data_IF_808198008398
#
_entry.id   IF_808198008398
#
_cell.length_a   1.000
_cell.length_b   1.000
_cell.length_c   1.000
_cell.angle_alpha   90.00
_cell.angle_beta   90.00
_cell.angle_gamma   90.00
#
_symmetry.space_group_name_H-M   'P 1'
#
loop_
_entity.id
_entity.type
_entity.pdbx_description
1 polymer ?
#
# COMPACT_ATOMS: atom_id res chain seq x y z
N UNK A 1 -20.70 -44.40 -14.38
CA UNK A 1 -20.17 -42.69 -13.99
C UNK A 1 -20.82 -42.67 -13.07
N UNK A 2 -20.16 -43.06 -11.69
CA UNK A 2 -20.66 -42.69 -10.45
C UNK A 2 -20.50 -41.14 -10.04
N UNK A 3 -21.86 -41.09 -9.37
CA UNK A 3 -22.20 -39.48 -9.01
C UNK A 3 -21.35 -39.23 -7.96
N UNK A 4 -19.98 -38.12 -8.11
CA UNK A 4 -19.60 -37.79 -6.54
C UNK A 4 -20.38 -37.31 -5.62
N UNK A 5 -19.81 -37.63 -4.52
CA UNK A 5 -20.62 -37.33 -3.37
C UNK A 5 -20.49 -35.98 -2.98
N UNK A 6 -21.73 -35.57 -2.40
CA UNK A 6 -22.40 -34.57 -1.37
C UNK A 6 -20.76 -33.65 -1.09
N UNK A 7 -19.86 -34.80 -0.18
CA UNK A 7 -18.83 -34.43 0.20
C UNK A 7 -17.64 -33.60 -0.87
N UNK A 8 -17.40 -35.01 -1.67
CA UNK A 8 -16.63 -34.46 -2.69
C UNK A 8 -16.47 -33.41 -3.11
N UNK A 9 -17.99 -32.56 -3.98
CA UNK A 9 -18.48 -31.26 -4.29
C UNK A 9 -18.36 -30.78 -3.59
N UNK A 10 -18.47 -30.80 -2.04
CA UNK A 10 -18.07 -29.42 -0.58
C UNK A 10 -16.41 -29.42 -0.89
N UNK A 11 -15.86 -30.21 -0.96
CA UNK A 11 -13.78 -30.22 -0.91
C UNK A 11 -13.95 -29.67 -1.97
N UNK A 12 -14.48 -29.93 -3.21
CA UNK A 12 -14.04 -29.09 -4.68
C UNK A 12 -14.41 -27.97 -4.54
N UNK A 13 -15.39 -27.51 -4.15
CA UNK A 13 -15.73 -26.04 -3.70
C UNK A 13 -15.23 -25.10 -3.31
N UNK A 14 -14.88 -26.20 -1.93
CA UNK A 14 -13.94 -25.19 -0.73
C UNK A 14 -12.30 -24.96 -1.25
N UNK A 15 -11.88 -25.79 -2.04
CA UNK A 15 -10.43 -26.13 -2.82
C UNK A 15 -10.27 -25.02 -3.83
N UNK A 16 -11.94 -25.03 -4.58
CA UNK A 16 -12.03 -23.64 -5.40
C UNK A 16 -12.25 -22.40 -5.30
N UNK A 17 -12.86 -22.14 -4.21
CA UNK A 17 -12.47 -20.82 -3.16
C UNK A 17 -11.33 -20.31 -2.89
N UNK A 18 -11.16 -21.03 -2.26
CA UNK A 18 -9.38 -21.00 -1.57
C UNK A 18 -8.53 -20.75 -2.67
N UNK A 19 -8.55 -21.40 -3.53
CA UNK A 19 -7.58 -21.01 -4.55
C UNK A 19 -7.95 -19.49 -5.26
N UNK A 20 -9.17 -19.29 -5.41
CA UNK A 20 -9.58 -18.02 -5.94
C UNK A 20 -9.31 -17.30 -4.94
N UNK A 21 -9.24 -17.46 -3.69
CA UNK A 21 -8.88 -16.07 -2.95
C UNK A 21 -7.50 -15.99 -2.59
N UNK A 22 -6.71 -16.89 -3.12
CA UNK A 22 -5.30 -16.87 -2.80
C UNK A 22 -4.46 -15.80 -4.02
N UNK A 23 -5.28 -15.95 -5.26
CA UNK A 23 -4.81 -15.23 -6.39
C UNK A 23 -5.54 -13.68 -6.74
N UNK A 24 -5.46 -12.57 -5.49
CA UNK A 24 -6.11 -11.48 -5.75
C UNK A 24 -4.63 -10.89 -5.27
N UNK A 25 -4.70 -9.62 -5.59
CA UNK A 25 -3.48 -8.40 -5.11
C UNK A 25 -4.41 -8.43 -3.76
N UNK A 26 -3.79 -6.96 -2.83
CA UNK A 26 -3.71 -6.96 -1.79
C UNK A 26 -4.92 -6.49 -1.51
N UNK A 27 -6.07 -6.84 -1.58
CA UNK A 27 -7.32 -5.80 -0.91
C UNK A 27 -7.34 -5.40 0.36
N UNK A 28 -8.05 -4.12 0.40
CA UNK A 28 -8.25 -3.76 1.99
C UNK A 28 -9.06 -2.19 1.54
N UNK A 29 -9.20 -2.17 2.58
CA UNK A 29 -10.73 -0.73 2.69
C UNK A 29 -9.70 0.19 2.52
N UNK A 30 -10.11 1.68 2.12
CA UNK A 30 -9.43 3.02 2.13
C UNK A 30 -9.65 3.27 3.03
N UNK A 31 -10.54 3.47 4.50
CA UNK A 31 -10.21 3.42 5.44
C UNK A 31 -9.00 3.05 6.79
N UNK A 32 -9.09 1.57 6.27
CA UNK A 32 -7.78 0.96 7.36
C UNK A 32 -6.87 1.25 6.32
N UNK A 33 -6.63 1.74 4.86
CA UNK A 33 -5.31 2.10 4.59
C UNK A 33 -5.07 3.46 5.04
N UNK A 34 -6.32 4.19 4.85
CA UNK A 34 -5.67 5.54 5.56
C UNK A 34 -5.14 5.58 6.81
N UNK A 35 -5.60 4.71 7.61
CA UNK A 35 -5.41 4.96 8.64
C UNK A 35 -4.20 4.26 9.26
N UNK A 36 -4.10 3.26 8.34
CA UNK A 36 -2.35 2.65 9.04
C UNK A 36 -1.47 3.51 7.72
N UNK A 37 -1.60 4.18 6.94
CA UNK A 37 -1.16 5.30 6.51
C UNK A 37 -0.30 6.53 7.63
N UNK A 38 -1.67 6.97 7.71
CA UNK A 38 -1.30 7.97 8.50
C UNK A 38 -0.73 8.00 9.51
N UNK A 39 -1.40 6.78 10.53
CA UNK A 39 -0.53 6.71 12.25
C UNK A 39 0.74 6.02 11.98
N UNK A 40 0.99 5.63 10.63
CA UNK A 40 2.85 5.58 10.62
C UNK A 40 3.67 6.31 10.17
N UNK A 41 2.95 7.48 9.35
CA UNK A 41 3.43 8.57 9.10
C UNK A 41 4.20 8.22 7.29
N UNK A 42 3.56 7.08 6.67
CA UNK A 42 3.29 6.34 5.29
C UNK A 42 4.31 5.18 5.77
N UNK A 43 4.87 4.83 6.49
CA UNK A 43 5.96 3.53 7.01
C UNK A 43 5.25 2.61 6.30
N UNK A 44 3.31 2.01 6.64
CA UNK A 44 2.63 1.23 5.67
C UNK A 44 3.02 0.81 4.51
N UNK A 45 3.35 1.75 3.68
CA UNK A 45 3.92 1.10 2.12
C UNK A 45 4.70 0.58 2.37
N UNK A 46 5.38 0.26 2.75
CA UNK A 46 6.94 -0.96 2.63
C UNK A 46 5.78 -1.97 2.77
N UNK A 47 4.96 -2.75 3.96
CA UNK A 47 4.32 -3.64 4.25
C UNK A 47 3.11 -4.00 2.88
N UNK A 48 2.88 -2.57 2.14
CA UNK A 48 1.24 -2.67 1.45
C UNK A 48 2.25 -3.09 0.13
N UNK A 49 3.26 -2.39 -0.68
CA UNK A 49 4.36 -2.40 -1.38
C UNK A 49 4.52 -4.22 -1.34
N UNK A 50 5.20 -5.16 -0.03
CA UNK A 50 4.96 -6.09 0.01
C UNK A 50 4.58 -7.25 -0.46
N UNK A 51 2.83 -6.73 0.17
CA UNK A 51 1.58 -8.13 0.30
C UNK A 51 1.30 -7.60 -1.23
N UNK A 52 1.37 -6.43 -2.03
CA UNK A 52 0.71 -6.45 -3.37
C UNK A 52 1.99 -7.41 -4.14
N UNK A 53 3.48 -7.32 -4.09
CA UNK A 53 4.45 -8.12 -4.47
C UNK A 53 4.10 -9.13 -4.56
N UNK A 54 3.95 -9.58 -3.20
CA UNK A 54 4.38 -11.33 -2.85
C UNK A 54 2.98 -12.06 -3.31
N UNK A 55 1.64 -10.92 -3.72
CA UNK A 55 0.45 -11.50 -4.19
C UNK A 55 0.65 -11.55 -5.53
N UNK A 56 1.18 -10.61 -6.42
CA UNK A 56 1.50 -10.84 -7.50
C UNK A 56 2.58 -12.03 -8.18
N UNK A 57 3.67 -12.38 -7.55
CA UNK A 57 3.85 -13.27 -7.40
C UNK A 57 3.70 -14.39 -7.43
N UNK A 58 2.81 -14.88 -6.00
CA UNK A 58 1.52 -15.91 -6.31
C UNK A 58 0.92 -16.02 -7.73
N UNK A 59 0.28 -14.86 -8.37
CA UNK A 59 -0.22 -14.98 -9.00
C UNK A 59 0.16 -14.90 -10.88
N UNK A 60 0.98 -14.49 -10.73
CA UNK A 60 2.07 -14.92 -12.18
C UNK A 60 2.84 -15.83 -12.55
N UNK A 61 3.71 -16.12 -10.74
CA UNK A 61 4.77 -17.19 -10.93
C UNK A 61 5.70 -16.85 -11.10
N UNK A 62 6.02 -15.34 -11.54
CA UNK A 62 7.36 -14.88 -11.83
C UNK A 62 8.72 -14.97 -10.56
N UNK A 63 9.78 -15.17 -11.05
CA UNK A 63 10.95 -15.07 -9.95
C UNK A 63 11.44 -13.72 -9.37
N UNK A 64 10.42 -13.35 -9.07
CA UNK A 64 10.92 -12.35 -8.11
C UNK A 64 10.61 -12.01 -6.57
N UNK A 65 11.80 -11.37 -6.51
CA UNK A 65 12.01 -11.11 -4.75
C UNK A 65 11.18 -9.68 -4.19
N UNK A 66 9.73 -10.10 -3.31
CA UNK A 66 8.93 -9.25 -2.87
C UNK A 66 9.49 -8.08 -2.01
N UNK A 67 10.57 -8.44 -1.03
CA UNK A 67 11.29 -8.02 0.33
C UNK A 67 12.03 -6.58 -0.52
N UNK A 68 12.57 -7.69 -1.73
CA UNK A 68 13.78 -5.74 -2.56
C UNK A 68 13.01 -5.11 -2.88
N UNK A 69 11.85 -5.57 -3.30
CA UNK A 69 10.47 -4.82 -4.30
C UNK A 69 10.08 -3.58 -3.30
N UNK A 70 9.64 -4.11 -2.04
CA UNK A 70 8.79 -3.73 -0.78
C UNK A 70 9.74 -2.47 -0.25
N UNK A 71 11.30 -2.61 0.03
CA UNK A 71 12.08 -1.71 0.29
C UNK A 71 12.69 -0.64 -0.34
N UNK A 72 12.69 -1.23 -1.13
CA UNK A 72 13.29 0.11 -2.58
C UNK A 72 11.85 0.50 -3.07
N UNK A 73 10.82 0.54 -2.69
CA UNK A 73 9.32 0.88 -3.44
C UNK A 73 9.41 2.11 -3.91
N UNK A 74 9.48 2.73 -3.53
CA UNK A 74 9.85 3.87 -4.66
C UNK A 74 10.26 4.01 -6.18
N UNK A 75 11.32 2.75 -6.13
CA UNK A 75 11.94 2.61 -7.88
C UNK A 75 10.69 1.59 -8.49
N UNK A 76 9.73 0.68 -7.36
CA UNK A 76 9.03 -0.28 -8.20
C UNK A 76 7.64 0.06 -8.02
N UNK A 77 7.24 1.11 -7.67
CA UNK A 77 5.74 1.58 -7.89
C UNK A 77 5.36 1.63 -9.09
N UNK A 78 6.20 2.22 -10.25
CA UNK A 78 5.40 2.23 -11.26
C UNK A 78 5.25 1.04 -11.52
N UNK A 79 6.37 0.09 -12.17
CA UNK A 79 6.22 -0.94 -12.45
C UNK A 79 4.62 -1.87 -11.79
N UNK A 80 4.56 -1.91 -10.27
CA UNK A 80 3.48 -2.06 -9.74
C UNK A 80 2.12 -1.77 -10.14
N UNK A 81 2.11 -0.50 -10.58
CA UNK A 81 0.63 0.08 -11.01
C UNK A 81 0.55 0.01 -12.57
N UNK A 82 1.61 -0.24 -13.31
CA UNK A 82 1.23 -1.29 -14.67
C UNK A 82 0.92 -2.55 -14.57
N UNK A 83 1.57 -3.26 -13.91
CA UNK A 83 0.73 -5.07 -13.70
C UNK A 83 -0.79 -4.42 -13.04
N UNK A 84 -1.20 -3.66 -12.27
CA UNK A 84 -2.57 -3.30 -11.66
C UNK A 84 -3.45 -3.00 -12.80
N UNK A 85 -2.79 -1.62 -13.42
CA UNK A 85 -3.65 -1.53 -14.93
C UNK A 85 -3.78 -2.56 -15.94
N UNK A 86 -2.84 -3.09 -16.52
CA UNK A 86 -2.94 -4.56 -17.20
C UNK A 86 -3.61 -5.28 -16.47
N UNK A 87 -3.74 -5.72 -15.36
CA UNK A 87 -4.82 -6.92 -14.79
C UNK A 87 -6.05 -5.96 -15.62
N UNK A 88 -6.45 -5.11 -14.85
CA UNK A 88 -8.00 -4.59 -15.41
C UNK A 88 -8.07 -4.32 -16.73
N UNK A 89 -7.22 -4.25 -17.70
CA UNK A 89 -7.14 -4.30 -18.85
C UNK A 89 -7.96 -5.79 -19.46
N UNK A 90 -7.07 -6.79 -18.86
CA UNK A 90 -7.24 -8.44 -19.25
C UNK A 90 -8.39 -8.91 -18.85
N UNK A 91 -8.90 -8.03 -17.47
CA UNK A 91 -10.07 -8.53 -16.98
C UNK A 91 -11.75 -7.52 -17.39
N UNK A 92 -11.32 -6.61 -18.23
CA UNK A 92 -12.44 -5.80 -18.93
C UNK A 92 -12.87 -5.21 -17.67
N UNK A 93 -12.16 -4.45 -16.57
CA UNK A 93 -12.54 -3.68 -15.40
C UNK A 93 -12.77 -2.23 -15.62
N UNK A 94 -13.41 -1.65 -15.87
CA UNK A 94 -12.65 -0.17 -15.79
C UNK A 94 -12.69 0.60 -14.72
N UNK A 95 -11.67 0.99 -14.41
CA UNK A 95 -11.25 2.08 -13.71
C UNK A 95 -10.41 3.21 -14.00
N UNK A 96 -11.02 4.33 -14.11
CA UNK A 96 -10.23 5.77 -14.53
C UNK A 96 -9.19 6.26 -13.53
N UNK A 97 -7.94 5.86 -13.82
CA UNK A 97 -7.08 6.51 -12.97
C UNK A 97 -5.86 6.55 -13.81
N UNK A 98 -4.78 7.08 -13.55
CA UNK A 98 -3.73 7.61 -14.39
C UNK A 98 -2.20 6.97 -13.53
N UNK A 99 -2.31 5.44 -13.81
CA UNK A 99 -1.11 4.81 -13.01
C UNK A 99 0.19 5.50 -13.42
N UNK A 100 0.58 6.02 -14.57
CA UNK A 100 2.10 6.29 -14.79
C UNK A 100 2.41 7.53 -14.56
N UNK A 101 1.41 8.74 -14.35
CA UNK A 101 1.58 10.04 -13.74
C UNK A 101 1.28 9.72 -12.24
N UNK A 102 0.47 9.46 -11.82
CA UNK A 102 0.41 9.16 -10.25
C UNK A 102 1.63 8.68 -9.51
N UNK A 103 2.35 7.54 -10.02
CA UNK A 103 3.57 6.53 -10.13
C UNK A 103 4.72 8.03 -10.24
N UNK A 104 4.78 8.35 -11.11
CA UNK A 104 5.76 9.61 -11.64
C UNK A 104 5.70 10.36 -10.41
N UNK A 105 4.44 10.95 -10.24
CA UNK A 105 4.28 12.42 -8.89
C UNK A 105 4.76 11.39 -7.55
N UNK A 106 4.51 10.53 -7.09
CA UNK A 106 4.95 9.68 -6.03
C UNK A 106 6.19 9.95 -6.11
N UNK A 107 7.09 9.15 -7.09
CA UNK A 107 8.76 9.23 -6.95
C UNK A 107 9.04 10.27 -6.71
N UNK A 108 8.52 11.80 -7.69
CA UNK A 108 9.05 13.17 -7.61
C UNK A 108 8.94 13.62 -5.84
N UNK A 109 7.21 13.41 -5.79
CA UNK A 109 7.28 13.72 -3.66
C UNK A 109 8.23 13.16 -3.44
N UNK A 110 8.82 11.65 -3.51
CA UNK A 110 10.19 11.24 -2.46
C UNK A 110 10.56 11.95 -2.24
N UNK A 111 11.42 11.99 -3.72
CA UNK A 111 12.56 12.73 -3.99
C UNK A 111 12.89 13.99 -3.52
N UNK A 112 11.75 14.77 -3.48
CA UNK A 112 11.64 16.14 -3.30
C UNK A 112 11.54 15.99 -1.80
N UNK A 113 11.01 15.44 -0.84
CA UNK A 113 11.08 15.34 0.83
C UNK A 113 12.76 14.96 0.85
N UNK A 114 13.11 13.70 0.36
CA UNK A 114 14.71 13.42 0.20
C UNK A 114 15.75 14.82 0.33
N UNK A 115 15.34 15.50 -0.97
CA UNK A 115 15.92 16.59 -1.19
C UNK A 115 15.94 18.14 -0.40
N UNK A 116 14.88 17.67 0.26
CA UNK A 116 14.20 19.00 1.35
C UNK A 116 15.33 18.41 2.75
N UNK A 117 15.31 17.18 3.00
CA UNK A 117 16.02 16.95 4.64
C UNK A 117 17.12 17.11 4.75
N UNK A 118 17.75 16.68 3.04
CA UNK A 118 19.18 16.86 2.95
C UNK A 118 19.97 18.23 2.94
N UNK A 119 18.89 19.26 2.40
CA UNK A 119 19.46 20.67 2.02
C UNK A 119 19.50 21.42 3.15
N UNK A 120 18.07 20.77 4.03
CA UNK A 120 17.71 22.04 5.08
C UNK A 120 18.34 21.24 6.44
N UNK A 121 19.63 21.53 7.02
CA UNK A 121 19.87 20.69 8.05
C UNK A 121 20.08 21.51 9.62
N UNK A 122 20.30 22.83 9.56
CA UNK A 122 20.20 23.83 10.51
C UNK A 122 18.90 23.82 11.45
N UNK A 123 19.23 23.85 12.88
CA UNK A 123 18.24 23.47 13.94
C UNK A 123 16.69 24.29 13.66
N UNK A 124 17.44 25.54 13.07
CA UNK A 124 16.28 26.64 12.71
C UNK A 124 14.95 26.37 11.47
N UNK A 125 15.76 25.17 11.03
CA UNK A 125 15.12 24.55 9.85
C UNK A 125 14.08 23.43 9.95
N UNK A 126 14.25 23.06 11.12
CA UNK A 126 13.89 21.72 11.63
C UNK A 126 12.00 21.84 10.83
N UNK A 127 11.56 23.12 11.92
CA UNK A 127 10.03 23.25 11.75
C UNK A 127 9.70 23.04 9.92
N UNK A 128 10.38 23.75 9.62
CA UNK A 128 9.94 23.86 7.98
C UNK A 128 10.48 22.07 7.31
N UNK A 129 11.01 21.64 7.90
CA UNK A 129 10.92 19.97 6.71
C UNK A 129 9.83 19.44 7.48
N UNK A 130 10.27 19.33 8.83
CA UNK A 130 8.62 18.75 9.23
C UNK A 130 7.24 18.82 8.77
N UNK A 131 6.89 19.98 8.19
CA UNK A 131 5.80 20.77 8.07
C UNK A 131 5.64 20.12 6.57
N UNK A 132 7.05 20.41 5.72
CA UNK A 132 7.18 20.19 4.31
C UNK A 132 6.58 18.50 4.09
N UNK A 133 7.44 17.94 4.57
CA UNK A 133 7.37 16.51 4.82
C UNK A 133 6.23 16.24 5.00
N UNK A 134 5.15 16.51 6.19
CA UNK A 134 4.12 16.05 6.42
C UNK A 134 3.10 16.55 5.55
N UNK A 135 3.16 17.74 4.41
CA UNK A 135 2.44 17.82 3.19
C UNK A 135 2.73 16.80 1.71
N UNK A 136 4.00 16.59 1.86
CA UNK A 136 4.61 15.72 0.84
C UNK A 136 3.83 14.59 1.21
N UNK A 137 4.17 13.62 2.30
CA UNK A 137 3.53 12.45 2.92
C UNK A 137 1.78 12.40 2.90
N UNK A 138 1.32 13.65 3.02
CA UNK A 138 0.08 13.54 2.93
C UNK A 138 -0.89 13.67 0.98
N UNK A 139 -0.20 14.03 0.33
CA UNK A 139 -0.20 14.34 -1.11
C UNK A 139 0.47 13.35 -1.75
N UNK A 140 1.32 12.19 -0.99
CA UNK A 140 1.20 10.92 -1.98
C UNK A 140 0.10 9.94 -1.14
N UNK A 141 -0.18 10.27 -0.10
CA UNK A 141 -1.38 9.50 0.21
C UNK A 141 -2.34 9.26 -0.52
N UNK A 142 -2.88 10.69 -1.28
CA UNK A 142 -3.67 11.08 -2.47
C UNK A 142 -3.59 9.98 -3.35
N UNK A 143 -2.69 10.04 -3.84
CA UNK A 143 -2.38 9.20 -5.03
C UNK A 143 -2.23 7.66 -4.36
N UNK A 144 -1.93 7.31 -3.53
CA UNK A 144 -1.77 5.35 -2.74
C UNK A 144 -3.50 5.11 -2.36
N UNK A 145 -4.06 6.18 -2.42
CA UNK A 145 -5.62 6.08 -2.10
C UNK A 145 -6.41 5.51 -3.44
N UNK A 146 -5.92 6.19 -4.53
CA UNK A 146 -6.46 5.77 -5.83
C UNK A 146 -5.79 4.60 -6.62
N UNK A 147 -4.45 4.52 -6.21
CA UNK A 147 -4.25 2.66 -6.28
C UNK A 147 -4.85 1.63 -5.93
N UNK A 148 -4.83 1.75 -4.21
CA UNK A 148 -5.83 1.09 -3.73
C UNK A 148 -7.05 0.70 -4.35
N UNK A 149 -7.77 1.95 -4.36
CA UNK A 149 -9.42 2.19 -5.18
C UNK A 149 -8.67 0.51 -6.33
N UNK A 150 -7.78 0.94 -7.64
CA UNK A 150 -7.92 0.18 -8.56
C UNK A 150 -7.80 -0.89 -8.06
N UNK A 151 -6.65 -1.62 -7.48
CA UNK A 151 -6.20 -2.94 -6.53
C UNK A 151 -7.51 -3.66 -6.05
N UNK A 152 -8.27 -3.09 -5.33
CA UNK A 152 -9.81 -3.04 -5.19
C UNK A 152 -10.85 -3.60 -6.28
N UNK A 153 -10.91 -2.55 -7.46
CA UNK A 153 -11.26 -2.95 -8.44
C UNK A 153 -10.83 -4.32 -9.12
N UNK A 154 -9.45 -4.11 -9.40
CA UNK A 154 -9.29 -5.42 -9.88
C UNK A 154 -9.46 -6.90 -9.50
N UNK A 155 -9.74 -6.55 -7.80
CA UNK A 155 -9.76 -7.87 -6.79
C UNK A 155 -11.12 -8.26 -6.66
N UNK A 156 -11.79 -7.58 -7.29
CA UNK A 156 -13.56 -7.75 -7.62
C UNK A 156 -14.23 -7.31 -6.08
N UNK A 157 -13.34 -6.30 -5.48
CA UNK A 157 -14.04 -5.91 -4.04
C UNK A 157 -14.11 -4.60 -3.99
N UNK A 158 -14.40 -3.72 -4.34
CA UNK A 158 -13.94 -2.54 -4.78
C UNK A 158 -13.89 -1.40 -3.61
N UNK A 159 -14.80 -1.89 -2.61
CA UNK A 159 -14.54 -1.40 -1.11
C UNK A 159 -14.37 -1.92 -0.38
N UNK A 160 -13.00 -2.96 -0.49
CA UNK A 160 -12.45 -3.36 0.43
C UNK A 160 -12.82 -4.32 1.55
N UNK A 161 -14.29 -4.41 1.54
CA UNK A 161 -14.83 -5.27 2.69
C UNK A 161 -14.14 -6.57 3.26
N UNK A 162 -13.56 -7.20 2.55
CA UNK A 162 -13.33 -8.70 3.21
C UNK A 162 -11.93 -8.60 3.96
N UNK A 163 -11.10 -7.11 3.85
CA UNK A 163 -10.44 -6.71 4.88
C UNK A 163 -10.49 -5.59 5.04
N UNK A 164 -11.58 -5.28 5.98
CA UNK A 164 -11.98 -3.68 6.70
C UNK A 164 -11.22 -4.26 7.79
N UNK A 165 -11.68 -4.69 8.63
CA UNK A 165 -11.48 -5.15 9.73
C UNK A 165 -10.20 -5.03 10.73
N UNK A 166 -9.47 -4.09 11.53
CA UNK A 166 -8.30 -4.22 12.28
C UNK A 166 -7.91 -5.48 12.83
N UNK A 167 -6.63 -5.98 12.15
CA UNK A 167 -6.25 -7.18 13.25
C UNK A 167 -5.17 -6.27 14.77
N UNK A 168 -4.78 -7.33 15.43
CA UNK A 168 -4.16 -6.86 17.09
C UNK A 168 -3.01 -6.40 16.32
N UNK A 169 -2.00 -6.81 15.14
CA UNK A 169 -1.06 -6.49 14.79
C UNK A 169 -0.68 -5.30 13.92
N UNK A 170 -2.58 -4.61 13.02
CA UNK A 170 -2.19 -3.67 12.90
C UNK A 170 -2.41 -2.32 13.76
N UNK A 171 -3.14 -2.72 14.93
CA UNK A 171 -3.02 -2.05 16.14
C UNK A 171 -1.94 -1.71 16.85
N UNK A 172 -1.20 -2.90 17.23
CA UNK A 172 0.14 -2.81 17.62
C UNK A 172 1.08 -1.24 16.70
N UNK A 173 1.00 -1.20 15.31
CA UNK A 173 1.80 -0.96 14.25
C UNK A 173 1.66 0.93 14.46
N UNK A 174 0.38 0.77 14.52
CA UNK A 174 -0.53 2.41 14.60
C UNK A 174 0.03 2.48 16.00
N UNK A 175 -0.28 2.23 17.31
CA UNK A 175 0.47 2.44 18.32
C UNK A 175 2.05 2.76 18.37
N UNK A 176 2.72 1.90 17.92
CA UNK A 176 3.91 2.12 17.13
C UNK A 176 3.87 3.58 16.50
N UNK A 177 3.89 3.48 15.51
CA UNK A 177 3.92 4.88 14.88
C UNK A 177 3.16 5.98 15.02
N UNK A 178 2.24 6.23 15.95
CA UNK A 178 2.26 7.04 16.96
C UNK A 178 2.96 7.38 17.99
N UNK A 179 3.19 6.72 18.66
CA UNK A 179 4.62 7.08 19.71
C UNK A 179 5.98 7.69 18.55
N UNK A 180 6.14 7.06 17.89
CA UNK A 180 7.58 7.63 17.09
C UNK A 180 7.17 8.72 16.15
N UNK A 181 5.59 9.33 16.29
CA UNK A 181 4.94 10.58 15.57
C UNK A 181 5.19 11.66 16.49
N UNK A 182 4.63 11.25 17.66
CA UNK A 182 4.89 11.79 19.27
C UNK A 182 6.31 12.44 19.58
N UNK A 183 7.09 11.25 19.47
CA UNK A 183 8.81 11.65 20.21
C UNK A 183 8.97 12.83 18.92
N UNK A 184 9.29 12.64 17.52
CA UNK A 184 9.46 13.58 16.37
C UNK A 184 8.93 14.77 16.23
N UNK A 185 7.16 14.82 16.87
CA UNK A 185 7.06 16.27 17.22
C UNK A 185 7.39 17.03 18.17
N UNK A 186 7.59 16.17 19.27
CA UNK A 186 8.23 16.73 20.83
C UNK A 186 9.54 17.04 20.43
N UNK A 187 10.26 16.56 19.54
CA UNK A 187 11.92 16.63 19.42
C UNK A 187 12.16 17.97 18.35
N UNK A 188 11.12 18.28 17.54
CA UNK A 188 11.14 19.35 16.74
C UNK A 188 10.23 20.72 17.73
N UNK A 189 9.92 20.30 18.53
CA UNK A 189 9.24 21.54 19.43
C UNK A 189 10.67 21.89 20.73
N UNK A 190 11.26 21.00 21.12
CA UNK A 190 12.48 21.61 22.16
C UNK A 190 13.66 22.15 21.33
N UNK A 191 13.82 21.55 20.14
CA UNK A 191 15.07 22.26 19.26
C UNK A 191 14.34 24.08 18.60
N UNK A 192 13.43 24.67 19.00
CA UNK A 192 12.81 25.57 18.57
C UNK A 192 12.49 26.78 19.80
N UNK A 193 12.88 25.88 21.07
CA UNK A 193 13.03 27.16 22.20
C UNK A 193 14.34 26.76 22.87
#
# INVERSE_FOLDING_TARGET
MTPATAAEQRLSSNQSHSHHERNRLYVVSVTKFLLLYALTAGGYIVYWSYRNWASYKALSGESITPVIRAVLWPFFILPLFDKVQSGLDKTGRCYFWQPETRGLLIMLLVMLSVLVTTCFTQPSDTLFVFMTDTALIAACCAMFVEAQRAINMLGGDPQGRRNSALSCSNIVWMVFGVLCLTIIAYAVFMLED
#
